data_IF_258383680977
#
_entry.id   IF_258383680977
#
_cell.length_a   1.000
_cell.length_b   1.000
_cell.length_c   1.000
_cell.angle_alpha   90.00
_cell.angle_beta   90.00
_cell.angle_gamma   90.00
#
_symmetry.space_group_name_H-M   'P 1'
#
loop_
_entity.id
_entity.type
_entity.pdbx_description
1 polymer ?
#
# COMPACT_ATOMS: atom_id res chain seq x y z
N UNK A 1 21.17 -2.05 10.99
CA UNK A 1 20.18 -2.06 11.04
C UNK A 1 19.55 -3.50 9.97
N UNK A 2 19.91 -3.03 8.41
CA UNK A 2 19.52 -4.34 7.30
C UNK A 2 20.48 -5.56 7.74
N UNK A 3 22.01 -5.50 8.34
CA UNK A 3 22.63 -6.03 8.48
C UNK A 3 22.65 -7.14 9.74
N UNK A 4 21.60 -6.16 10.95
CA UNK A 4 21.39 -7.19 11.78
C UNK A 4 19.76 -7.83 11.53
N UNK A 5 19.45 -7.37 10.74
CA UNK A 5 17.67 -7.99 10.37
C UNK A 5 16.63 -8.50 10.97
N UNK A 6 16.73 -7.86 12.24
CA UNK A 6 15.87 -7.37 13.43
C UNK A 6 14.69 -6.55 13.46
N UNK A 7 13.46 -7.30 13.17
CA UNK A 7 12.61 -6.30 12.83
C UNK A 7 12.36 -5.58 13.65
N UNK A 8 12.61 -5.16 14.72
CA UNK A 8 12.40 -3.79 15.57
C UNK A 8 12.76 -2.61 15.09
N UNK A 9 13.57 -2.64 14.06
CA UNK A 9 14.35 -1.17 13.43
C UNK A 9 13.25 -1.09 11.92
N UNK A 10 12.11 -2.12 11.63
CA UNK A 10 11.62 -1.87 10.81
C UNK A 10 10.59 -0.67 10.82
N UNK A 11 10.20 -0.54 11.52
CA UNK A 11 9.23 0.65 11.98
C UNK A 11 10.04 2.31 11.93
N UNK A 12 11.26 2.18 12.23
CA UNK A 12 12.08 3.35 11.98
C UNK A 12 12.65 3.36 10.83
N UNK A 13 12.85 2.32 10.37
CA UNK A 13 13.74 2.67 9.13
C UNK A 13 12.21 2.79 8.25
N UNK A 14 10.75 2.55 8.09
CA UNK A 14 10.11 3.14 7.23
C UNK A 14 9.16 4.40 7.27
N UNK A 15 9.22 4.83 8.65
CA UNK A 15 9.05 6.04 8.78
C UNK A 15 10.44 7.25 8.67
N UNK A 16 11.68 7.00 8.50
CA UNK A 16 12.72 7.80 7.44
C UNK A 16 12.56 7.90 5.84
N UNK A 17 11.83 6.47 5.06
CA UNK A 17 11.41 6.74 3.81
C UNK A 17 10.16 7.98 3.47
N UNK A 18 9.45 8.44 4.35
CA UNK A 18 8.74 9.91 4.29
C UNK A 18 9.84 10.84 3.78
N UNK A 19 11.25 10.72 4.35
CA UNK A 19 12.22 12.00 4.07
C UNK A 19 13.10 11.27 2.61
N UNK A 20 13.10 11.72 2.03
CA UNK A 20 13.36 11.98 0.66
C UNK A 20 15.05 11.50 0.59
N UNK A 21 15.63 12.51 1.29
CA UNK A 21 16.91 12.36 1.82
C UNK A 21 17.35 10.56 1.90
N UNK A 22 17.07 9.88 2.85
CA UNK A 22 17.22 8.04 3.05
C UNK A 22 16.82 7.15 2.76
N UNK A 23 15.95 7.85 1.73
CA UNK A 23 14.82 6.58 0.53
C UNK A 23 15.68 5.24 -0.07
N UNK A 24 16.86 6.20 -0.64
CA UNK A 24 17.74 4.99 -1.01
C UNK A 24 18.53 3.69 -0.29
N UNK A 25 19.08 4.29 1.00
CA UNK A 25 19.25 3.54 1.55
C UNK A 25 18.53 2.83 2.68
N UNK A 26 17.53 3.57 2.64
CA UNK A 26 16.38 2.36 3.70
C UNK A 26 15.67 1.40 2.62
N UNK A 27 15.74 1.84 1.47
CA UNK A 27 15.67 0.52 0.42
C UNK A 27 16.07 -0.52 0.05
N UNK A 28 17.91 -0.17 0.13
CA UNK A 28 19.00 -1.21 0.23
C UNK A 28 18.82 -1.78 1.75
N UNK A 29 18.72 -1.31 2.76
CA UNK A 29 18.36 -1.67 4.34
C UNK A 29 17.41 -3.12 4.39
N UNK A 30 16.04 -2.31 3.39
CA UNK A 30 14.68 -3.22 3.73
C UNK A 30 15.24 -4.45 2.76
N UNK A 31 15.77 -4.01 1.66
CA UNK A 31 16.02 -5.48 0.43
C UNK A 31 16.91 -6.66 1.54
N UNK A 32 17.80 -6.12 2.29
CA UNK A 32 18.79 -7.60 2.57
C UNK A 32 17.82 -8.25 4.48
N UNK A 33 16.36 -7.78 4.36
CA UNK A 33 15.63 -8.64 5.38
C UNK A 33 14.91 -9.52 4.34
N UNK A 34 14.43 -9.19 3.53
CA UNK A 34 13.52 -10.01 2.68
C UNK A 34 12.22 -10.37 2.54
N UNK A 35 11.66 -11.63 2.62
CA UNK A 35 10.45 -12.05 2.94
C UNK A 35 10.12 -11.47 4.29
N UNK A 36 10.65 -11.81 5.09
CA UNK A 36 11.29 -11.86 6.90
C UNK A 36 10.25 -11.00 7.14
N UNK A 37 10.15 -9.03 6.72
CA UNK A 37 9.87 -8.39 7.07
C UNK A 37 7.83 -7.96 6.23
N UNK A 38 7.59 -8.77 5.13
CA UNK A 38 6.55 -8.37 4.67
C UNK A 38 5.14 -8.57 5.36
N UNK A 39 5.25 -9.26 6.55
CA UNK A 39 3.80 -8.92 7.53
C UNK A 39 3.71 -7.50 8.24
N UNK A 40 5.56 -7.02 8.90
CA UNK A 40 5.60 -6.10 9.47
C UNK A 40 5.42 -4.98 8.47
N UNK A 41 5.56 -4.86 7.41
CA UNK A 41 5.59 -3.80 6.18
C UNK A 41 3.51 -3.90 5.71
N UNK A 42 3.33 -5.05 5.51
CA UNK A 42 1.45 -5.05 5.43
C UNK A 42 0.63 -4.61 6.89
N UNK A 43 1.36 -4.77 7.64
CA UNK A 43 0.73 -4.18 9.03
C UNK A 43 0.83 -2.41 9.15
N UNK A 44 2.09 -1.88 8.65
CA UNK A 44 2.51 -0.19 8.52
C UNK A 44 1.68 0.23 7.36
N UNK A 45 1.63 -0.62 6.83
CA UNK A 45 0.91 -0.27 5.13
C UNK A 45 -0.74 0.32 5.70
N UNK A 46 -1.38 -0.94 6.22
CA UNK A 46 -2.96 -0.38 6.60
C UNK A 46 -3.16 0.22 8.09
N UNK A 47 -1.98 0.28 8.83
CA UNK A 47 -2.24 1.36 10.22
C UNK A 47 -2.61 3.13 10.12
N UNK A 48 -3.51 2.80 10.45
CA UNK A 48 -3.61 4.61 10.17
C UNK A 48 -2.90 5.70 11.30
N UNK A 49 -2.37 4.78 12.17
CA UNK A 49 -1.18 6.27 12.83
C UNK A 49 -0.29 6.45 11.97
N UNK A 50 0.44 5.34 10.95
CA UNK A 50 1.70 6.08 10.09
C UNK A 50 0.96 7.15 9.10
N UNK A 51 2.00 8.26 8.79
CA UNK A 51 1.77 9.20 7.92
C UNK A 51 1.02 8.63 6.44
N UNK A 52 0.32 8.84 5.87
CA UNK A 52 0.05 8.78 4.29
C UNK A 52 0.82 8.68 3.51
N UNK A 53 2.22 9.82 3.65
CA UNK A 53 3.36 9.84 3.02
C UNK A 53 3.84 8.83 3.16
N UNK A 54 4.17 7.91 4.40
CA UNK A 54 5.11 6.86 4.75
C UNK A 54 4.28 5.57 3.79
N UNK A 55 2.91 5.59 4.30
CA UNK A 55 2.47 4.52 3.87
C UNK A 55 1.90 4.73 2.52
N UNK A 56 2.17 5.49 1.70
CA UNK A 56 1.76 4.83 0.01
C UNK A 56 3.17 4.56 -0.48
N UNK A 57 4.26 4.68 0.10
CA UNK A 57 5.61 4.05 -0.85
C UNK A 57 5.74 2.16 -0.21
N UNK A 58 5.02 2.18 0.92
CA UNK A 58 5.06 0.38 1.43
C UNK A 58 4.80 -0.48 -0.17
N UNK A 59 3.70 -0.37 -0.65
CA UNK A 59 3.77 -1.02 -1.90
C UNK A 59 4.63 -0.99 -2.75
N UNK A 60 5.26 0.17 -3.34
CA UNK A 60 6.29 0.15 -3.99
C UNK A 60 7.49 -0.99 -3.52
N UNK A 61 7.84 -1.04 -2.14
CA UNK A 61 8.68 -1.67 -2.00
C UNK A 61 8.48 -3.76 -1.93
N UNK A 62 7.14 -3.76 -1.90
CA UNK A 62 7.11 -5.16 -2.56
C UNK A 62 6.95 -5.20 -3.56
N UNK A 63 7.08 -4.27 -4.82
CA UNK A 63 7.14 -4.93 -6.16
C UNK A 63 8.58 -4.53 -6.15
N UNK A 64 9.83 -4.23 -4.78
CA UNK A 64 11.69 -4.60 -5.22
C UNK A 64 11.77 -5.78 -5.17
N UNK A 65 10.73 -6.74 -4.78
CA UNK A 65 11.61 -8.21 -4.91
C UNK A 65 10.09 -8.87 -4.89
N UNK A 66 10.02 -9.45 -6.83
CA UNK A 66 9.03 -9.76 -6.97
C UNK A 66 8.92 -11.21 -6.10
N UNK A 67 8.03 -11.69 -5.75
CA UNK A 67 7.75 -12.99 -5.19
C UNK A 67 6.43 -13.28 -5.09
N UNK A 68 5.99 -14.48 -4.93
CA UNK A 68 4.97 -15.17 -4.77
C UNK A 68 3.84 -14.22 -3.06
N UNK A 69 4.65 -14.39 -2.76
CA UNK A 69 4.75 -13.82 -1.30
C UNK A 69 4.19 -12.28 -1.18
N UNK A 70 4.66 -11.29 -1.53
CA UNK A 70 4.80 -9.71 -1.91
C UNK A 70 3.41 -9.91 -2.74
N UNK A 71 3.27 -10.70 -4.11
CA UNK A 71 1.85 -11.02 -4.67
C UNK A 71 0.96 -11.08 -3.94
N UNK A 72 0.51 -11.98 -2.92
CA UNK A 72 -0.62 -12.31 -2.21
C UNK A 72 -0.51 -11.15 -1.69
N UNK A 73 0.04 -10.95 -0.86
CA UNK A 73 -0.31 -9.55 0.37
C UNK A 73 -0.67 -8.21 -0.23
N UNK A 74 -0.06 -8.43 -1.31
CA UNK A 74 -0.40 -7.20 -2.43
C UNK A 74 -2.40 -7.30 -2.78
N UNK A 75 -2.13 -8.63 -3.19
CA UNK A 75 -3.47 -8.76 -3.74
C UNK A 75 -4.63 -8.59 -2.42
N UNK A 76 -4.34 -9.32 -1.46
CA UNK A 76 -5.12 -9.22 -0.14
C UNK A 76 -5.24 -7.99 0.14
N UNK A 77 -4.45 -6.43 0.45
CA UNK A 77 -3.90 -5.91 0.78
C UNK A 77 -5.40 -4.45 0.18
N UNK A 78 -5.65 -4.76 -1.30
CA UNK A 78 -6.86 -4.11 -1.98
C UNK A 78 -7.77 -4.35 -1.03
N UNK A 79 -8.57 -4.83 -0.33
CA UNK A 79 -9.16 -4.58 0.53
C UNK A 79 -9.72 -4.01 1.40
N UNK A 80 -8.05 -4.18 2.04
CA UNK A 80 -7.80 -3.14 3.77
C UNK A 80 -7.50 -1.57 3.34
N UNK A 81 -6.52 -1.56 2.90
CA UNK A 81 -6.14 -0.16 2.51
C UNK A 81 -6.88 1.03 2.06
N UNK A 82 -6.56 2.17 2.90
CA UNK A 82 -7.41 3.32 1.89
C UNK A 82 -7.37 3.67 0.85
N UNK A 83 -7.89 4.46 0.13
CA UNK A 83 -7.95 5.03 -1.50
C UNK A 83 -6.68 5.53 -1.83
N UNK A 84 -5.62 6.47 -1.00
CA UNK A 84 -4.66 6.78 -1.72
C UNK A 84 -3.77 5.54 -1.86
N UNK A 85 -3.42 4.76 -0.87
CA UNK A 85 -2.75 3.59 -0.41
C UNK A 85 -3.21 2.39 -1.99
N UNK A 86 -4.49 2.19 -1.69
CA UNK A 86 -4.57 0.97 -2.97
C UNK A 86 -4.65 1.61 -4.71
N UNK A 87 -4.57 2.58 -4.35
CA UNK A 87 -3.75 2.70 -6.40
C UNK A 87 -2.56 2.84 -6.10
N UNK A 88 -1.28 3.04 -4.87
CA UNK A 88 -0.33 2.13 -4.60
C UNK A 88 -0.02 0.79 -5.08
N UNK A 89 -1.23 0.31 -4.08
CA UNK A 89 -0.64 -1.24 -4.41
C UNK A 89 -1.32 -1.81 -5.98
N UNK A 90 -2.11 -1.00 -6.21
CA UNK A 90 -2.53 -1.72 -7.96
C UNK A 90 -1.03 -0.97 -9.04
N UNK A 91 -0.33 0.08 -8.77
CA UNK A 91 0.83 0.18 -9.67
C UNK A 91 1.97 -0.44 -9.04
N UNK A 92 1.70 -1.40 -8.17
CA UNK A 92 2.78 -1.98 -7.58
C UNK A 92 2.80 -3.48 -8.46
N UNK A 93 1.44 -4.23 -7.91
CA UNK A 93 0.69 -5.41 -8.84
C UNK A 93 1.31 -5.28 -10.11
N UNK A 94 0.99 -4.45 -10.91
CA UNK A 94 0.82 -4.04 -12.58
C UNK A 94 2.49 -4.04 -12.63
N UNK A 95 3.53 -3.40 -11.42
CA UNK A 95 4.52 -3.62 -11.87
C UNK A 95 5.30 -5.35 -11.87
N UNK A 96 4.86 -5.87 -11.04
CA UNK A 96 5.26 -6.96 -10.66
C UNK A 96 4.64 -8.02 -12.07
N UNK A 97 3.49 -7.48 -12.37
CA UNK A 97 2.80 -8.59 -13.66
C UNK A 97 3.81 -8.14 -14.83
N UNK A 98 4.37 -6.98 -14.87
CA UNK A 98 5.57 -6.80 -16.29
C UNK A 98 6.64 -7.47 -15.82
N UNK A 99 7.30 -7.65 -14.98
CA UNK A 99 8.35 -8.43 -14.64
C UNK A 99 7.91 -9.59 -14.54
N UNK A 100 7.11 -10.73 -14.09
CA UNK A 100 6.40 -11.97 -14.22
C UNK A 100 5.18 -12.21 -14.97
N UNK A 101 4.43 -12.33 -16.13
CA UNK A 101 3.88 -12.63 -16.42
C UNK A 101 2.77 -13.36 -16.53
N UNK A 102 3.88 -14.57 -15.52
CA UNK A 102 3.16 -15.89 -14.93
C UNK A 102 2.13 -15.66 -13.94
N UNK A 103 2.51 -14.23 -13.16
CA UNK A 103 1.52 -13.53 -12.11
C UNK A 103 0.25 -13.04 -12.58
N UNK A 104 -0.76 -13.99 -12.44
CA UNK A 104 -2.03 -13.68 -12.86
C UNK A 104 -2.80 -13.19 -11.60
N UNK A 105 -3.87 -12.53 -11.48
CA UNK A 105 -4.91 -12.14 -11.03
C UNK A 105 -6.53 -12.59 -11.34
N UNK A 106 -6.81 -13.45 -10.47
CA UNK A 106 -8.32 -14.04 -11.62
C UNK A 106 -9.55 -13.07 -11.49
N UNK A 107 -10.70 -13.21 -12.29
CA UNK A 107 -11.37 -12.39 -13.01
C UNK A 107 -12.81 -12.24 -11.63
N UNK A 108 -12.96 -12.78 -10.63
CA UNK A 108 -13.20 -12.90 -9.59
C UNK A 108 -12.76 -11.82 -8.75
N UNK A 109 -11.67 -11.97 -8.44
CA UNK A 109 -10.71 -10.77 -7.75
C UNK A 109 -11.43 -9.50 -8.26
N UNK A 110 -10.79 -9.33 -9.98
CA UNK A 110 -10.64 -8.41 -10.35
C UNK A 110 -11.93 -7.76 -10.30
N UNK A 111 -12.99 -8.58 -10.49
CA UNK A 111 -14.56 -8.30 -10.45
C UNK A 111 -15.08 -7.91 -9.14
N UNK A 112 -14.87 -8.29 -8.04
CA UNK A 112 -15.05 -8.14 -6.79
C UNK A 112 -14.37 -6.58 -6.07
N UNK A 113 -12.95 -6.12 -7.00
CA UNK A 113 -12.63 -5.08 -6.49
C UNK A 113 -12.87 -3.72 -7.33
N UNK A 114 -13.33 -3.72 -8.75
CA UNK A 114 -14.15 -3.05 -9.30
C UNK A 114 -15.46 -2.95 -8.46
N UNK A 115 -15.90 -4.14 -8.81
CA UNK A 115 -17.94 -3.52 -7.57
C UNK A 115 -17.69 -3.16 -6.16
N UNK A 116 -16.67 -3.45 -5.58
CA UNK A 116 -16.19 -2.36 -4.41
C UNK A 116 -15.73 -1.07 -4.73
N UNK A 117 -15.04 -0.79 -5.66
CA UNK A 117 -14.69 0.91 -6.08
C UNK A 117 -15.77 1.42 -6.19
N UNK A 118 -16.96 0.70 -7.59
CA UNK A 118 -17.60 1.55 -7.57
C UNK A 118 -18.89 1.74 -6.70
N UNK A 119 -18.49 1.00 -5.90
CA UNK A 119 -20.04 1.28 -4.59
C UNK A 119 -19.11 2.22 -3.40
N UNK A 120 -17.47 2.28 -3.48
CA UNK A 120 -17.06 3.38 -2.48
C UNK A 120 -17.16 4.94 -3.60
N UNK A 121 -17.38 4.59 -4.84
CA UNK A 121 -17.47 6.79 -5.42
C UNK A 121 -18.77 6.60 -5.38
N UNK A 122 -19.66 5.63 -5.47
CA UNK A 122 -21.28 5.89 -5.28
C UNK A 122 -21.43 6.44 -4.04
N UNK A 123 -20.73 6.15 -3.01
CA UNK A 123 -21.19 6.34 -1.50
C UNK A 123 -20.36 8.17 -1.71
N UNK A 124 -19.42 7.89 -1.68
CA UNK A 124 -18.41 9.42 -1.99
C UNK A 124 -19.33 10.36 -2.81
N UNK A 125 -20.09 10.07 -3.58
CA UNK A 125 -20.62 11.40 -4.46
C UNK A 125 -21.97 11.68 -3.67
N UNK A 126 -22.76 10.44 -2.60
CA UNK A 126 -23.72 10.79 -2.05
C UNK A 126 -23.30 11.49 -1.01
N UNK A 127 -22.85 11.22 -0.56
CA UNK A 127 -21.69 12.18 0.79
C UNK A 127 -21.35 13.97 0.17
N UNK A 128 -20.85 13.86 -0.90
CA UNK A 128 -21.00 15.18 -1.52
C UNK A 128 -21.76 16.19 -2.35
N UNK A 129 -22.74 14.64 -2.98
CA UNK A 129 -24.17 15.82 -2.81
C UNK A 129 -25.06 16.59 -1.65
N UNK A 130 -24.83 15.50 -0.60
CA UNK A 130 -25.34 16.04 0.83
C UNK A 130 -24.58 17.06 1.46
N UNK A 131 -23.19 17.49 1.43
CA UNK A 131 -22.75 18.53 1.46
C UNK A 131 -22.72 19.53 0.71
N UNK A 132 -23.50 19.74 -0.47
CA UNK A 132 -23.49 20.82 -1.13
C UNK A 132 -24.66 21.04 -0.91
N UNK A 133 -25.95 20.32 -0.14
CA UNK A 133 -27.27 20.89 -0.25
C UNK A 133 -27.11 21.76 1.19
N UNK A 134 -26.65 21.35 1.84
CA UNK A 134 -27.05 21.63 3.42
C UNK A 134 -25.86 22.91 3.84
N UNK A 135 -25.17 23.71 3.03
CA UNK A 135 -24.05 24.39 3.34
C UNK A 135 -23.36 24.19 4.57
N UNK A 136 -22.83 23.51 5.24
CA UNK A 136 -22.38 23.50 6.01
C UNK A 136 -20.88 23.42 5.82
N UNK A 137 -20.87 24.55 6.79
CA UNK A 137 -19.28 24.99 6.60
C UNK A 137 -18.53 23.88 7.70
N UNK A 138 -17.37 23.58 6.81
CA UNK A 138 -16.15 22.54 7.75
C UNK A 138 -15.02 23.38 8.31
N UNK A 139 -15.50 24.28 9.35
CA UNK A 139 -14.44 24.65 10.20
C UNK A 139 -12.75 24.19 10.15
N UNK A 140 -11.72 24.70 9.72
CA UNK A 140 -10.22 23.82 10.11
C UNK A 140 -10.44 23.54 11.11
#
# INVERSE_FOLDING_TARGET
AGQTRDRRFVHDLLLLMGNGIYRKSVEEALQNYGSRIYGTMYDHMIDSQLPASTRRYIPWLFSQTVSEDSWDILKMSLKFCSIPIRHGVIKALLRMRKERNDLRVSDEIITENVEREIGRYSKLRKAYAFYKRDNIVLSD
#
